data_IF_776307245341
#
_entry.id   IF_776307245341
#
_cell.length_a   1.000
_cell.length_b   1.000
_cell.length_c   1.000
_cell.angle_alpha   90.00
_cell.angle_beta   90.00
_cell.angle_gamma   90.00
#
_symmetry.space_group_name_H-M   'P 1'
#
loop_
_entity.id
_entity.type
_entity.pdbx_description
1 polymer ?
#
# COMPACT_ATOMS: atom_id res chain seq x y z
N UNK A 1 -6.34 31.08 23.77
CA UNK A 1 -7.14 31.64 22.47
C UNK A 1 -6.26 30.53 22.01
N UNK A 2 -6.60 29.49 21.91
CA UNK A 2 -5.92 28.32 20.71
C UNK A 2 -6.54 28.56 19.87
N UNK A 3 -5.81 29.02 18.75
CA UNK A 3 -6.16 29.62 17.88
C UNK A 3 -7.06 28.26 16.98
N UNK A 4 -7.73 28.68 16.49
CA UNK A 4 -8.89 27.51 15.72
C UNK A 4 -8.12 27.27 14.58
N UNK A 5 -6.76 26.38 14.02
CA UNK A 5 -6.74 26.35 12.88
C UNK A 5 -7.78 25.25 12.14
N UNK A 6 -8.15 25.51 11.18
CA UNK A 6 -9.31 24.54 10.79
C UNK A 6 -8.64 22.84 10.29
N UNK A 7 -9.20 21.65 10.94
CA UNK A 7 -8.73 20.74 11.07
C UNK A 7 -9.15 20.29 9.37
N UNK A 8 -9.93 20.77 8.64
CA UNK A 8 -10.65 20.22 7.29
C UNK A 8 -10.71 21.22 6.32
N UNK A 9 -10.97 21.29 5.12
CA UNK A 9 -10.47 22.33 3.95
C UNK A 9 -9.46 22.71 3.82
N UNK A 10 -8.74 21.45 3.58
CA UNK A 10 -6.87 22.25 3.43
C UNK A 10 -6.48 21.53 2.21
N UNK A 11 -7.39 21.64 1.58
CA UNK A 11 -7.04 21.48 0.24
C UNK A 11 -6.02 21.57 -0.42
N UNK A 12 -5.33 22.46 -0.16
CA UNK A 12 -3.64 22.77 -0.72
C UNK A 12 -2.69 21.71 0.32
N UNK A 13 -2.92 20.87 1.16
CA UNK A 13 -2.63 19.81 1.93
C UNK A 13 -3.10 18.40 1.51
N UNK A 14 -4.29 17.95 1.00
CA UNK A 14 -4.61 17.60 0.11
C UNK A 14 -3.69 17.12 -1.05
N UNK A 15 -3.63 18.48 -2.05
CA UNK A 15 -2.59 18.25 -3.00
C UNK A 15 -1.41 17.69 -2.93
N UNK A 16 -0.76 18.82 -1.82
CA UNK A 16 0.51 18.52 -1.85
C UNK A 16 0.71 16.85 -1.27
N UNK A 17 0.28 16.21 -0.35
CA UNK A 17 0.54 15.30 0.14
C UNK A 17 0.20 14.29 -1.02
N UNK A 18 -1.03 14.17 -1.55
CA UNK A 18 -0.89 13.54 -2.57
C UNK A 18 0.18 13.42 -3.60
N UNK A 19 0.64 14.44 -4.18
CA UNK A 19 1.59 14.69 -5.26
C UNK A 19 2.66 13.80 -4.41
N UNK A 20 3.10 14.42 -3.62
CA UNK A 20 4.79 13.69 -2.67
C UNK A 20 4.46 12.82 -3.16
N UNK A 21 3.68 11.42 -2.45
CA UNK A 21 3.22 9.88 -1.92
C UNK A 21 3.41 9.30 -3.32
N UNK A 22 2.50 9.80 -4.58
CA UNK A 22 2.30 9.85 -5.96
C UNK A 22 4.12 9.98 -6.64
N UNK A 23 4.40 10.66 -6.59
CA UNK A 23 5.54 11.06 -6.96
C UNK A 23 6.61 10.63 -6.43
N UNK A 24 6.25 10.39 -5.06
CA UNK A 24 7.83 9.12 -4.48
C UNK A 24 7.16 7.94 -4.74
N UNK A 25 5.94 7.35 -4.91
CA UNK A 25 6.32 5.63 -5.19
C UNK A 25 6.03 5.84 -6.87
N UNK A 26 6.26 6.79 -7.54
CA UNK A 26 6.67 6.78 -9.25
C UNK A 26 8.00 6.70 -9.14
N UNK A 27 8.89 6.96 -8.16
CA UNK A 27 10.03 7.19 -8.40
C UNK A 27 10.66 5.64 -8.39
N UNK A 28 9.81 4.74 -7.74
CA UNK A 28 10.10 3.51 -7.52
C UNK A 28 9.61 2.41 -8.32
N UNK A 29 8.52 3.08 -8.96
CA UNK A 29 7.68 2.19 -9.82
C UNK A 29 7.35 3.07 -11.11
N UNK A 30 8.58 3.04 -11.96
CA UNK A 30 7.94 3.43 -13.16
C UNK A 30 7.21 2.97 -14.66
N UNK A 31 5.76 3.07 -14.36
CA UNK A 31 4.89 2.68 -15.02
C UNK A 31 5.66 2.29 -16.34
N UNK A 32 5.31 1.15 -17.39
CA UNK A 32 6.08 0.97 -18.59
C UNK A 32 4.70 0.65 -19.84
N UNK A 33 4.21 -0.11 -19.18
CA UNK A 33 2.81 -0.76 -19.51
C UNK A 33 1.16 -0.04 -19.15
N UNK A 34 0.40 -0.88 -20.04
CA UNK A 34 -0.90 -0.23 -19.56
C UNK A 34 -1.44 -1.31 -18.15
N UNK A 35 -0.85 -2.44 -18.11
CA UNK A 35 -1.49 -2.63 -16.57
C UNK A 35 -0.67 -2.16 -15.55
N UNK A 36 0.83 -1.60 -15.56
CA UNK A 36 1.69 -0.76 -14.35
C UNK A 36 0.63 0.33 -14.56
N UNK A 37 0.44 1.45 -15.75
CA UNK A 37 -0.43 2.44 -15.12
C UNK A 37 -1.92 2.25 -14.65
N UNK A 38 -2.39 0.82 -14.68
CA UNK A 38 -3.40 0.68 -14.06
C UNK A 38 -2.96 0.42 -12.43
N UNK A 39 -2.22 -0.37 -12.35
CA UNK A 39 -1.65 -0.76 -10.68
C UNK A 39 -0.89 0.35 -9.83
N UNK A 40 -0.55 1.06 -10.83
CA UNK A 40 -0.19 2.38 -10.26
C UNK A 40 -1.09 3.66 -9.98
N UNK A 41 -1.99 3.77 -10.75
CA UNK A 41 -3.22 4.54 -10.65
C UNK A 41 -4.35 4.33 -9.58
N UNK A 42 -4.21 2.78 -9.53
CA UNK A 42 -5.50 2.35 -8.44
C UNK A 42 -4.52 2.92 -7.02
N UNK A 43 -3.20 2.73 -6.96
CA UNK A 43 -2.84 2.75 -5.33
C UNK A 43 -2.80 4.62 -5.80
N UNK A 44 -2.88 5.49 -6.64
CA UNK A 44 -2.58 6.82 -7.05
C UNK A 44 -4.14 7.08 -6.10
N UNK A 45 -5.30 6.38 -6.39
CA UNK A 45 -6.62 6.59 -6.12
C UNK A 45 -6.74 6.96 -4.89
N UNK A 46 -6.32 5.58 -4.11
CA UNK A 46 -5.83 5.20 -2.58
C UNK A 46 -5.62 6.06 -1.71
N UNK A 47 -4.28 6.90 -2.29
CA UNK A 47 -3.65 7.97 -2.09
C UNK A 47 -4.63 9.22 -1.91
N UNK A 48 -4.85 9.50 -3.21
CA UNK A 48 -6.14 10.87 -3.10
C UNK A 48 -7.29 10.74 -2.37
N UNK A 49 -7.84 9.70 -2.13
CA UNK A 49 -8.95 9.07 -1.65
C UNK A 49 -8.53 9.26 -0.14
N UNK A 50 -7.31 8.72 0.71
CA UNK A 50 -6.97 9.00 2.16
C UNK A 50 -6.57 10.79 2.25
N UNK A 51 -5.71 11.04 1.72
CA UNK A 51 -5.54 12.76 2.00
C UNK A 51 -6.45 13.63 1.66
N UNK A 52 -7.64 13.11 0.79
CA UNK A 52 -9.25 13.60 1.00
C UNK A 52 -9.65 14.05 2.25
N UNK A 53 -10.24 12.84 2.78
CA UNK A 53 -10.86 12.38 3.84
C UNK A 53 -9.69 12.77 5.03
N UNK A 54 -8.42 12.85 4.85
CA UNK A 54 -7.33 13.35 6.05
C UNK A 54 -7.56 15.13 6.26
N UNK A 55 -7.42 15.72 5.18
CA UNK A 55 -7.56 17.36 5.05
C UNK A 55 -8.48 17.51 4.22
N UNK A 56 -8.85 17.23 3.40
CA UNK A 56 -10.27 17.91 2.67
C UNK A 56 -11.40 17.76 3.30
N UNK A 57 -11.97 16.80 3.30
CA UNK A 57 -13.51 16.44 3.64
C UNK A 57 -13.72 15.25 4.14
N UNK A 58 -13.58 15.13 5.68
CA UNK A 58 -13.81 14.16 6.79
C UNK A 58 -14.86 12.85 6.64
N UNK A 59 -15.21 12.64 5.13
CA UNK A 59 -16.60 12.08 4.95
C UNK A 59 -17.15 11.07 6.02
N UNK A 60 -16.09 10.30 6.41
CA UNK A 60 -15.83 9.00 7.21
C UNK A 60 -16.48 9.68 8.97
N UNK A 61 -16.08 10.69 9.69
CA UNK A 61 -16.09 11.10 10.76
C UNK A 61 -17.93 11.58 10.24
N UNK A 62 -17.95 12.46 9.60
CA UNK A 62 -19.31 12.93 9.00
C UNK A 62 -20.51 11.82 9.32
N UNK A 63 -20.12 10.65 8.68
CA UNK A 63 -21.11 10.27 8.40
C UNK A 63 -21.28 9.08 9.52
N UNK A 64 -20.13 8.86 10.35
CA UNK A 64 -20.25 8.46 11.68
C UNK A 64 -20.49 9.04 12.83
N UNK A 65 -20.66 10.62 12.85
CA UNK A 65 -20.77 12.13 13.75
C UNK A 65 -21.95 11.01 15.12
N UNK A 66 -22.81 10.84 14.40
CA UNK A 66 -24.27 10.92 15.35
C UNK A 66 -23.67 9.30 16.52
N UNK A 67 -23.25 8.82 15.93
CA UNK A 67 -22.50 6.94 16.85
C UNK A 67 -21.65 7.58 17.58
N UNK A 68 -20.36 8.67 16.91
CA UNK A 68 -19.26 7.87 17.87
C UNK A 68 -19.51 9.26 18.94
N UNK A 69 -20.49 10.65 18.60
CA UNK A 69 -20.56 11.45 19.91
C UNK A 69 -21.23 11.00 20.80
N UNK A 70 -22.50 10.00 20.21
CA UNK A 70 -23.33 8.95 21.56
C UNK A 70 -22.29 7.97 22.26
N UNK A 71 -21.30 7.85 22.03
CA UNK A 71 -20.66 6.26 22.62
C UNK A 71 -19.42 7.22 23.08
N UNK A 72 -18.50 8.31 22.80
CA UNK A 72 -17.50 8.95 22.88
C UNK A 72 -18.14 10.55 23.12
N UNK A 73 -18.55 10.87 23.86
CA UNK A 73 -18.87 12.50 24.08
C UNK A 73 -17.91 13.54 24.48
N UNK A 74 -16.85 12.65 25.00
CA UNK A 74 -15.68 13.51 25.59
C UNK A 74 -14.54 14.05 23.88
N UNK A 75 -15.04 13.58 23.52
CA UNK A 75 -13.83 13.36 22.04
C UNK A 75 -14.53 14.41 21.12
N UNK A 76 -13.71 15.59 20.64
CA UNK A 76 -13.63 16.08 19.57
C UNK A 76 -13.45 15.66 17.92
N UNK A 77 -14.16 15.01 17.84
CA UNK A 77 -14.43 14.54 16.30
C UNK A 77 -14.09 14.56 15.22
N UNK A 78 -14.16 16.71 15.12
CA UNK A 78 -14.03 16.92 13.43
C UNK A 78 -12.36 17.28 14.52
N UNK A 79 -11.79 17.47 15.40
CA UNK A 79 -10.28 17.70 15.26
C UNK A 79 -9.81 16.52 14.37
N UNK A 80 -8.33 16.98 13.87
CA UNK A 80 -7.73 16.23 13.08
C UNK A 80 -6.98 15.05 14.00
N UNK A 81 -6.92 14.93 15.67
CA UNK A 81 -6.31 13.83 16.45
C UNK A 81 -7.31 12.68 16.11
N UNK A 82 -8.89 12.98 16.15
CA UNK A 82 -9.45 12.16 16.01
C UNK A 82 -9.69 11.43 14.96
N UNK A 83 -9.41 12.13 13.49
CA UNK A 83 -9.31 10.91 12.52
C UNK A 83 -8.20 9.76 12.69
N UNK A 84 -7.13 9.68 13.70
CA UNK A 84 -6.87 8.63 13.98
C UNK A 84 -7.67 7.29 14.72
N UNK A 85 -8.71 7.04 14.39
CA UNK A 85 -9.82 6.34 14.93
C UNK A 85 -9.41 5.01 15.36
N UNK A 86 -8.40 4.06 15.28
CA UNK A 86 -7.98 3.12 15.62
C UNK A 86 -7.34 3.35 17.20
N UNK A 87 -6.55 4.49 17.19
CA UNK A 87 -6.15 5.11 18.26
C UNK A 87 -6.73 4.92 19.26
N UNK A 88 -8.15 6.51 19.04
CA UNK A 88 -8.85 6.62 19.94
C UNK A 88 -9.95 5.72 20.55
N UNK A 89 -10.49 4.30 19.50
CA UNK A 89 -11.11 3.80 19.87
C UNK A 89 -10.66 2.60 20.39
N UNK A 90 -9.45 2.41 20.87
CA UNK A 90 -8.44 1.32 21.30
C UNK A 90 -8.06 2.06 22.60
N UNK A 91 -8.60 3.47 23.11
CA UNK A 91 -8.28 4.10 24.19
C UNK A 91 -7.42 5.08 24.59
N UNK A 92 -6.33 5.37 23.45
CA UNK A 92 -5.04 5.83 23.61
C UNK A 92 -5.45 7.30 23.81
N UNK A 93 -4.98 7.70 24.65
CA UNK A 93 -5.14 8.99 25.36
C UNK A 93 -4.25 10.28 25.09
N UNK A 94 -2.66 10.06 24.56
CA UNK A 94 -1.92 11.05 24.60
C UNK A 94 -2.19 11.27 22.63
N UNK A 95 -0.93 12.12 22.34
CA UNK A 95 -0.28 12.11 21.26
C UNK A 95 -0.66 10.77 20.11
N UNK A 96 -1.31 10.95 19.37
CA UNK A 96 -2.03 9.30 18.38
C UNK A 96 -0.79 9.20 17.55
N UNK A 97 -0.04 10.54 16.98
CA UNK A 97 1.14 10.16 16.21
C UNK A 97 2.31 9.46 17.15
N UNK A 98 2.07 9.36 18.49
CA UNK A 98 2.82 8.22 18.79
C UNK A 98 2.04 6.45 19.49
N UNK A 99 0.90 6.62 19.37
CA UNK A 99 0.24 5.81 19.33
C UNK A 99 0.53 4.13 18.42
N UNK A 100 0.81 3.26 18.84
CA UNK A 100 0.93 2.10 18.50
C UNK A 100 0.79 1.38 17.44
N UNK A 101 -0.70 2.08 16.71
CA UNK A 101 -0.84 2.26 15.11
C UNK A 101 -0.42 2.87 14.23
N UNK A 102 -0.48 3.98 14.78
CA UNK A 102 0.78 5.23 13.85
C UNK A 102 2.19 3.99 13.91
N UNK A 103 3.00 4.20 14.65
CA UNK A 103 4.26 3.50 14.80
C UNK A 103 4.52 2.46 13.74
N UNK A 104 3.11 1.35 13.85
CA UNK A 104 3.48 -0.08 13.18
C UNK A 104 2.77 0.88 12.13
N UNK A 105 1.78 1.67 11.53
CA UNK A 105 1.97 2.23 10.11
C UNK A 105 2.94 2.46 9.45
N UNK A 106 3.91 2.98 9.94
CA UNK A 106 5.75 3.41 9.69
C UNK A 106 6.49 2.07 9.32
N UNK A 107 6.32 1.31 9.89
CA UNK A 107 6.53 -0.13 9.51
C UNK A 107 6.06 -1.02 8.09
N UNK A 108 5.17 -0.55 8.19
CA UNK A 108 4.06 -0.97 6.15
C UNK A 108 4.37 -0.33 5.72
N UNK A 109 3.58 1.07 5.62
CA UNK A 109 4.11 2.11 4.77
C UNK A 109 5.66 1.84 4.26
N UNK A 110 6.73 1.96 5.44
CA UNK A 110 8.31 1.79 4.93
C UNK A 110 8.63 0.83 4.43
N UNK A 111 8.45 -0.95 4.64
CA UNK A 111 8.34 -1.80 4.23
C UNK A 111 7.77 -2.46 3.13
N UNK A 112 6.66 -1.69 2.69
CA UNK A 112 5.95 -1.70 1.55
C UNK A 112 7.12 -1.00 0.05
N UNK A 113 7.58 0.60 0.35
CA UNK A 113 8.24 0.96 -0.12
C UNK A 113 9.75 0.07 -0.43
N UNK A 114 10.43 -0.46 0.67
CA UNK A 114 11.72 -0.82 0.06
C UNK A 114 11.61 -2.07 -0.50
N UNK A 115 10.35 -2.71 -0.43
CA UNK A 115 9.84 -3.96 -1.03
C UNK A 115 9.36 -3.74 -2.46
N UNK A 116 8.91 -2.43 -3.24
CA UNK A 116 9.02 -1.70 -4.08
C UNK A 116 9.85 -1.51 -5.25
N UNK A 117 11.10 -0.88 -4.31
CA UNK A 117 12.15 -0.49 -4.27
C UNK A 117 13.29 -1.84 -4.99
N UNK A 118 13.11 -2.50 -3.92
CA UNK A 118 13.87 -4.01 -4.48
C UNK A 118 13.11 -4.54 -5.36
N UNK A 119 12.24 -4.83 -6.18
CA UNK A 119 11.28 -4.92 -7.36
C UNK A 119 11.72 -4.74 -8.32
N UNK A 120 11.22 -3.00 -8.22
CA UNK A 120 11.92 -2.57 -8.99
C UNK A 120 13.22 -2.67 -9.81
N UNK A 121 14.29 -2.72 -8.83
CA UNK A 121 15.48 -2.82 -9.20
C UNK A 121 15.84 -3.91 -9.93
N UNK A 122 15.57 -4.70 -9.77
CA UNK A 122 15.74 -6.58 -10.42
C UNK A 122 14.74 -6.44 -11.67
N UNK A 123 13.46 -5.68 -11.93
CA UNK A 123 12.88 -5.89 -13.03
C UNK A 123 12.98 -5.18 -14.03
N UNK A 124 13.64 -3.58 -13.71
CA UNK A 124 14.37 -2.99 -14.66
C UNK A 124 15.83 -3.53 -15.41
N UNK A 125 16.57 -4.24 -14.53
CA UNK A 125 17.33 -5.09 -15.15
C UNK A 125 17.12 -6.29 -16.11
N UNK A 126 16.04 -6.95 -15.54
CA UNK A 126 15.58 -7.74 -16.40
C UNK A 126 14.76 -7.30 -17.71
N UNK A 127 13.90 -6.32 -17.63
CA UNK A 127 13.91 -5.98 -19.00
C UNK A 127 14.83 -5.67 -19.99
N UNK A 128 16.07 -4.57 -19.42
CA UNK A 128 17.30 -4.46 -19.84
C UNK A 128 17.79 -5.62 -20.78
N UNK A 129 18.05 -6.56 -20.14
CA UNK A 129 18.56 -7.93 -20.07
C UNK A 129 17.55 -8.63 -21.51
N UNK A 130 16.39 -8.61 -21.46
CA UNK A 130 15.27 -9.43 -22.24
C UNK A 130 14.88 -10.70 -21.97
N UNK A 131 15.25 -10.81 -19.98
CA UNK A 131 15.94 -11.72 -19.11
C UNK A 131 14.27 -11.88 -18.32
N UNK A 132 13.90 -13.03 -17.94
CA UNK A 132 13.17 -13.28 -16.32
C UNK A 132 13.62 -12.53 -15.35
N UNK A 133 12.86 -11.49 -14.45
CA UNK A 133 13.27 -11.43 -13.28
C UNK A 133 13.18 -12.34 -12.46
N UNK A 134 14.07 -13.24 -11.93
CA UNK A 134 14.04 -14.02 -10.95
C UNK A 134 15.30 -14.32 -9.73
N UNK A 135 15.75 -12.78 -9.77
CA UNK A 135 17.03 -13.04 -8.68
C UNK A 135 16.05 -11.83 -7.62
N UNK A 136 17.16 -11.68 -6.39
CA UNK A 136 16.78 -10.81 -5.36
C UNK A 136 15.30 -11.46 -4.68
N UNK A 137 14.16 -10.24 -4.70
CA UNK A 137 13.44 -10.72 -3.95
C UNK A 137 12.09 -11.38 -4.50
N UNK A 138 12.61 -11.18 -6.13
CA UNK A 138 12.20 -12.63 -7.14
C UNK A 138 12.30 -13.56 -6.87
N UNK A 139 13.62 -13.90 -6.37
CA UNK A 139 13.94 -15.50 -5.86
C UNK A 139 12.94 -15.76 -4.71
N UNK A 140 11.69 -14.98 -3.92
CA UNK A 140 10.94 -15.39 -3.07
C UNK A 140 9.85 -15.25 -3.01
N UNK A 141 9.25 -14.37 -3.94
CA UNK A 141 7.69 -14.04 -4.26
C UNK A 141 8.07 -13.34 -5.88
N UNK A 142 6.85 -13.59 -6.52
CA UNK A 142 6.60 -13.69 -7.76
C UNK A 142 5.83 -12.12 -8.19
N UNK A 143 5.43 -11.49 -7.23
CA UNK A 143 4.65 -10.33 -7.36
C UNK A 143 5.32 -9.33 -6.17
N UNK A 144 6.26 -8.96 -5.95
CA UNK A 144 6.63 -8.10 -4.93
C UNK A 144 6.13 -6.78 -4.98
N UNK A 145 6.13 -5.90 -5.98
CA UNK A 145 5.13 -4.61 -6.46
C UNK A 145 4.22 -4.52 -5.82
N UNK A 146 3.43 -5.62 -5.82
CA UNK A 146 1.42 -5.59 -5.73
C UNK A 146 1.49 -5.71 -4.32
N UNK A 147 2.40 -6.80 -3.68
CA UNK A 147 3.15 -6.99 -1.71
C UNK A 147 3.33 -5.48 -1.22
N UNK A 148 4.03 -4.53 -2.34
CA UNK A 148 4.35 -3.22 -1.61
C UNK A 148 3.71 -2.48 -1.37
N UNK A 149 2.05 -2.46 -2.65
CA UNK A 149 1.49 -1.88 -2.90
C UNK A 149 0.69 -1.83 -1.80
N UNK A 150 -0.18 -3.02 -1.26
CA UNK A 150 -0.63 -3.84 -0.44
C UNK A 150 -0.46 -3.17 0.93
N UNK A 151 1.12 -3.25 1.45
CA UNK A 151 1.36 -2.79 2.46
C UNK A 151 1.41 -1.74 2.97
N UNK A 152 1.76 -0.63 1.96
CA UNK A 152 1.65 0.83 1.81
C UNK A 152 0.16 1.55 1.99
N UNK A 153 -1.04 0.61 1.34
CA UNK A 153 -1.89 1.04 1.89
C UNK A 153 -2.45 0.66 3.05
N UNK A 154 -2.20 -0.99 3.18
CA UNK A 154 -2.86 -1.30 4.73
C UNK A 154 -2.38 -0.32 5.63
N UNK A 155 -0.77 0.06 5.96
CA UNK A 155 -0.23 1.10 6.86
C UNK A 155 -1.11 2.39 6.95
N UNK A 156 -1.11 2.97 5.69
CA UNK A 156 -2.39 4.02 5.55
C UNK A 156 -3.85 3.94 6.85
N UNK A 157 -4.00 2.78 6.19
CA UNK A 157 -5.54 2.39 6.99
C UNK A 157 -5.32 2.14 8.80
N UNK A 158 -3.89 1.57 9.08
CA UNK A 158 -3.60 1.40 10.38
C UNK A 158 -3.45 2.96 10.64
N UNK A 159 -2.96 3.63 10.11
CA UNK A 159 -3.02 5.34 10.97
C UNK A 159 -4.11 6.12 10.53
N UNK A 160 -4.89 5.58 9.62
CA UNK A 160 -6.37 6.87 9.17
C UNK A 160 -7.05 6.11 8.61
N UNK A 161 -7.79 5.30 8.99
CA UNK A 161 -8.74 4.37 8.81
C UNK A 161 -10.01 5.09 8.28
N UNK A 162 -10.75 5.36 6.72
CA UNK A 162 -11.65 6.32 6.57
C UNK A 162 -12.55 4.87 5.76
N UNK A 163 -14.11 4.80 6.10
CA UNK A 163 -14.62 4.11 5.40
C UNK A 163 -14.35 4.01 3.47
N UNK A 164 -14.23 4.76 3.07
CA UNK A 164 -14.19 5.23 1.47
C UNK A 164 -12.65 4.20 1.42
N UNK A 165 -11.74 4.78 2.12
CA UNK A 165 -10.34 3.57 1.82
C UNK A 165 -10.54 2.36 2.73
N UNK A 166 -11.56 2.17 3.62
CA UNK A 166 -11.87 0.79 4.17
C UNK A 166 -12.44 -0.71 3.04
N UNK A 167 -13.48 0.01 1.98
CA UNK A 167 -14.17 -0.04 0.90
C UNK A 167 -13.23 -0.55 -0.16
N UNK A 168 -12.33 0.60 -0.41
CA UNK A 168 -11.27 0.34 -1.52
C UNK A 168 -10.06 -0.42 -1.33
N UNK A 169 -9.83 -1.10 -0.24
CA UNK A 169 -8.54 -1.93 0.00
C UNK A 169 -8.88 -3.08 -0.13
N UNK A 170 -10.41 -4.06 -0.32
CA UNK A 170 -10.05 -5.15 -0.64
C UNK A 170 -10.30 -5.24 -2.25
N UNK A 171 -11.59 -4.30 -2.79
CA UNK A 171 -11.31 -4.11 -4.01
C UNK A 171 -9.46 -4.15 -5.18
N UNK A 172 -9.14 -2.83 -4.49
CA UNK A 172 -7.93 -3.21 -4.98
C UNK A 172 -7.08 -4.11 -4.47
N UNK A 173 -6.70 -5.13 -3.54
CA UNK A 173 -6.54 -6.19 -3.56
C UNK A 173 -6.92 -7.33 -4.09
N UNK A 174 -7.95 -7.17 -4.60
CA UNK A 174 -8.00 -8.73 -5.82
C UNK A 174 -8.49 -7.75 -6.73
N UNK A 175 -8.35 -6.51 -7.27
CA UNK A 175 -7.51 -5.66 -8.37
C UNK A 175 -6.24 -5.98 -8.90
N UNK A 176 -5.16 -6.25 -7.58
CA UNK A 176 -3.83 -6.66 -7.95
C UNK A 176 -3.39 -8.30 -7.51
N UNK A 177 -4.45 -9.18 -7.70
CA UNK A 177 -4.88 -10.48 -7.46
C UNK A 177 -4.89 -10.87 -8.75
N UNK A 178 -5.79 -9.86 -9.71
CA UNK A 178 -6.30 -10.51 -10.76
C UNK A 178 -5.06 -9.54 -12.21
N UNK A 179 -4.46 -8.95 -11.38
CA UNK A 179 -3.17 -8.10 -12.68
C UNK A 179 -2.65 -9.22 -12.55
N UNK A 180 -1.44 -9.66 -11.51
CA UNK A 180 -0.63 -10.45 -10.83
C UNK A 180 -1.19 -11.77 -11.94
N UNK A 181 -2.40 -12.35 -11.84
CA UNK A 181 -2.45 -13.46 -12.84
C UNK A 181 -2.55 -13.34 -14.08
N UNK A 182 -2.95 -12.04 -15.11
CA UNK A 182 -3.26 -11.98 -16.30
C UNK A 182 -1.19 -12.07 -16.38
N UNK A 183 -0.89 -11.11 -15.48
CA UNK A 183 0.66 -10.69 -15.98
C UNK A 183 1.46 -12.45 -15.88
N UNK A 184 0.92 -13.24 -15.13
CA UNK A 184 1.72 -15.17 -15.03
C UNK A 184 1.11 -15.51 -16.57
N UNK A 185 -0.13 -15.29 -17.10
CA UNK A 185 -0.36 -15.77 -18.30
C UNK A 185 0.33 -15.44 -19.68
N UNK A 186 1.05 -14.19 -19.16
CA UNK A 186 1.43 -13.16 -20.77
C UNK A 186 3.14 -13.57 -20.32
N UNK A 187 3.57 -13.74 -19.34
CA UNK A 187 4.75 -14.13 -19.35
C UNK A 187 4.89 -15.58 -19.13
N UNK A 188 4.47 -16.52 -19.14
CA UNK A 188 4.13 -17.65 -19.13
C UNK A 188 3.95 -18.02 -21.19
N UNK A 189 3.30 -17.04 -21.86
CA UNK A 189 3.00 -17.31 -23.08
C UNK A 189 4.49 -16.65 -24.11
N UNK A 190 5.06 -15.81 -23.17
CA UNK A 190 6.44 -15.40 -23.73
C UNK A 190 7.61 -16.37 -23.64
N UNK A 191 7.62 -16.84 -22.25
CA UNK A 191 8.80 -17.89 -21.73
C UNK A 191 8.78 -19.22 -21.61
N UNK A 192 7.33 -19.61 -21.76
CA UNK A 192 7.31 -20.82 -21.92
C UNK A 192 7.78 -21.90 -20.41
N UNK A 193 8.45 -22.87 -20.79
CA UNK A 193 8.93 -23.67 -19.34
C UNK A 193 9.55 -23.23 -18.80
N UNK A 194 10.49 -22.20 -19.32
CA UNK A 194 11.39 -21.63 -18.17
C UNK A 194 10.44 -20.22 -16.70
N UNK A 195 9.37 -19.99 -17.51
CA UNK A 195 8.64 -19.47 -16.77
C UNK A 195 7.59 -20.47 -15.97
N UNK A 196 6.94 -21.48 -16.58
CA UNK A 196 6.22 -22.66 -15.59
C UNK A 196 7.46 -23.22 -14.84
N UNK A 197 8.74 -23.61 -14.65
CA UNK A 197 9.12 -23.96 -13.63
C UNK A 197 9.90 -23.25 -12.41
N UNK A 198 10.23 -21.75 -12.49
CA UNK A 198 9.85 -20.53 -11.68
C UNK A 198 8.59 -20.25 -11.28
N UNK A 199 7.41 -20.58 -11.67
CA UNK A 199 6.00 -20.80 -11.07
C UNK A 199 6.09 -21.76 -9.96
N UNK A 200 6.43 -23.41 -10.57
CA UNK A 200 6.79 -23.76 -9.32
C UNK A 200 6.79 -23.99 -7.82
N UNK A 201 7.82 -23.26 -8.44
CA UNK A 201 9.28 -23.04 -7.08
C UNK A 201 9.40 -21.69 -6.71
N UNK A 202 8.87 -20.58 -6.92
CA UNK A 202 8.66 -19.45 -6.16
C UNK A 202 7.00 -19.30 -6.54
N UNK A 203 6.41 -19.05 -5.27
CA UNK A 203 5.21 -18.69 -4.72
C UNK A 203 4.76 -17.22 -5.14
N UNK A 204 3.11 -16.98 -5.30
CA UNK A 204 2.88 -15.66 -6.51
C UNK A 204 2.62 -14.38 -5.25
N UNK A 205 2.68 -15.02 -3.97
CA UNK A 205 2.95 -13.87 -2.91
C UNK A 205 3.65 -14.14 -1.36
N UNK A 206 3.17 -15.19 -0.63
CA UNK A 206 3.84 -15.57 0.73
C UNK A 206 4.85 -16.18 0.32
N UNK A 207 5.98 -15.87 0.76
CA UNK A 207 7.09 -16.52 0.71
C UNK A 207 6.96 -17.54 1.66
N UNK A 208 7.35 -18.88 0.98
CA UNK A 208 7.69 -20.30 1.70
C UNK A 208 8.47 -19.90 2.74
N UNK A 209 7.93 -20.47 3.92
CA UNK A 209 8.80 -20.21 5.14
C UNK A 209 10.16 -20.97 5.50
N UNK A 210 9.69 -22.41 4.59
CA UNK A 210 11.16 -23.31 4.61
C UNK A 210 12.00 -23.10 3.67
N UNK A 211 13.51 -22.91 4.07
CA UNK A 211 14.09 -22.83 3.33
C UNK A 211 14.75 -24.34 2.87
N UNK A 212 14.03 -24.47 1.69
CA UNK A 212 15.09 -25.07 0.60
C UNK A 212 16.56 -24.68 0.11
N UNK A 213 17.67 -25.64 1.10
CA UNK A 213 19.09 -25.13 0.74
C UNK A 213 18.79 -25.35 -0.87
N UNK A 214 19.94 -24.26 -1.47
CA UNK A 214 19.99 -24.63 -3.03
C UNK A 214 20.48 -26.23 -2.97
N UNK A 215 19.89 -27.05 -4.01
CA UNK A 215 20.88 -27.59 -4.31
C UNK A 215 21.92 -27.81 -5.20
N UNK A 216 23.37 -27.39 -4.32
CA UNK A 216 24.27 -27.85 -4.94
C UNK A 216 24.04 -28.54 -6.15
N UNK A 217 24.14 -28.15 -7.22
CA UNK A 217 24.54 -28.97 -8.41
C UNK A 217 25.83 -29.41 -8.64
N UNK A 218 25.81 -30.49 -8.73
CA UNK A 218 27.15 -31.19 -8.47
C UNK A 218 28.14 -30.89 -9.57
N UNK A 219 29.34 -31.09 -9.16
CA UNK A 219 30.87 -31.00 -9.81
C UNK A 219 30.57 -31.70 -11.32
#
# INVERSE_FOLDING_TARGET
>A
MQDDIPAYGLWSLVILNSAIFIFFAFTFFKPTTTRDWRSFGAFSAFIVALFTEMYGFPLTIYLLSGWLQARYPEINWFSHDAGHLLEELFGWRTNPHFGPFHILSFIFIGGGFVIISAGWKVLYEAQRQHTLATTGIYARVRHPQYIGFVLVMFGFLLQWPTLLTLAMFPVLVFMYWRLARREEQEVLAEHGEAYARYMREVPAFFPRLSAREPTRAGR
#
